data_IF_873501541201
#
_entry.id   IF_873501541201
#
_cell.length_a   1.000
_cell.length_b   1.000
_cell.length_c   1.000
_cell.angle_alpha   90.00
_cell.angle_beta   90.00
_cell.angle_gamma   90.00
#
_symmetry.space_group_name_H-M   'P 1'
#
loop_
_entity.id
_entity.type
_entity.pdbx_description
1 polymer ?
#
# COMPACT_ATOMS: atom_id res chain seq x y z
N UNK A 1 15.17 40.04 -4.68
CA UNK A 1 13.49 39.13 -4.36
C UNK A 1 13.05 39.28 -3.06
N UNK A 2 12.04 39.05 -3.17
CA UNK A 2 10.89 39.46 -2.07
C UNK A 2 11.22 38.51 -0.64
N UNK A 3 11.70 37.54 -0.81
CA UNK A 3 11.80 36.78 0.41
C UNK A 3 13.27 36.37 0.74
N UNK A 4 14.15 37.11 0.54
CA UNK A 4 15.54 37.55 1.52
C UNK A 4 15.01 38.79 2.69
N UNK A 5 15.65 38.12 3.66
CA UNK A 5 15.60 38.98 4.93
C UNK A 5 16.53 40.16 4.84
N UNK A 6 17.90 39.74 4.24
CA UNK A 6 19.09 41.20 4.42
C UNK A 6 19.08 42.21 4.16
N UNK A 7 19.23 43.26 4.79
CA UNK A 7 19.21 44.38 3.56
C UNK A 7 20.80 44.13 3.03
N UNK A 8 21.44 45.01 1.88
CA UNK A 8 22.45 44.96 1.86
C UNK A 8 23.66 45.23 2.56
N UNK A 9 23.09 46.38 3.52
CA UNK A 9 24.24 47.31 4.83
C UNK A 9 24.31 45.53 6.03
N UNK A 10 23.36 45.19 6.14
CA UNK A 10 23.25 43.80 6.90
C UNK A 10 24.05 42.55 6.62
N UNK A 11 24.08 42.47 5.09
CA UNK A 11 24.96 41.69 4.42
C UNK A 11 26.25 42.42 5.00
N UNK A 12 26.86 43.10 4.77
CA UNK A 12 28.34 43.65 4.94
C UNK A 12 28.57 43.64 6.23
N UNK A 13 27.51 43.48 7.18
CA UNK A 13 27.85 44.04 8.56
C UNK A 13 28.39 41.86 8.88
N UNK A 14 27.46 41.24 8.15
CA UNK A 14 27.49 39.64 8.19
C UNK A 14 29.20 39.78 7.92
N UNK A 15 29.15 39.52 7.03
CA UNK A 15 30.41 39.56 5.91
C UNK A 15 31.34 40.20 7.82
N UNK A 16 31.51 41.44 7.79
CA UNK A 16 32.86 41.75 8.60
C UNK A 16 32.80 41.02 9.58
N UNK A 17 31.30 40.74 10.21
CA UNK A 17 31.60 39.79 11.53
C UNK A 17 32.31 38.54 11.30
N UNK A 18 32.34 38.06 10.09
CA UNK A 18 32.87 36.62 9.57
C UNK A 18 34.66 37.13 9.46
N UNK A 19 34.98 38.08 9.27
CA UNK A 19 36.37 38.47 9.13
C UNK A 19 36.42 38.26 7.17
N UNK A 20 35.26 38.39 6.27
CA UNK A 20 35.69 38.14 5.00
C UNK A 20 34.78 39.58 4.26
N UNK A 21 35.34 40.23 3.20
CA UNK A 21 34.86 41.21 2.20
C UNK A 21 33.53 40.71 1.45
N UNK A 22 33.47 39.56 0.91
CA UNK A 22 32.63 38.63 0.17
C UNK A 22 31.84 37.36 0.46
N UNK A 23 30.75 37.09 -0.30
CA UNK A 23 30.63 35.79 -0.38
C UNK A 23 31.04 34.72 -1.04
N UNK A 24 31.99 35.41 -2.05
CA UNK A 24 33.03 34.85 -2.24
C UNK A 24 33.77 34.27 -1.71
N UNK A 25 34.40 34.58 -0.32
CA UNK A 25 35.66 35.21 0.39
C UNK A 25 35.09 33.48 0.91
N UNK A 26 33.82 32.97 1.03
CA UNK A 26 33.06 31.92 2.07
C UNK A 26 33.35 30.91 1.21
N UNK A 27 33.42 30.83 0.11
CA UNK A 27 33.29 29.47 -1.25
C UNK A 27 34.56 29.15 -1.24
N UNK A 28 35.76 29.53 -0.02
CA UNK A 28 37.28 29.60 -0.80
C UNK A 28 37.41 27.52 -1.05
N UNK A 29 36.23 27.10 -0.28
CA UNK A 29 36.48 25.43 0.02
C UNK A 29 36.12 24.83 -1.40
N UNK A 30 35.41 25.26 -2.29
CA UNK A 30 34.66 24.81 -3.12
C UNK A 30 35.70 25.42 -4.51
N UNK A 31 36.81 24.40 -5.28
CA UNK A 31 37.59 24.27 -6.33
C UNK A 31 36.22 25.88 -7.59
N UNK A 32 37.22 26.98 -8.00
CA UNK A 32 36.32 27.83 -9.19
C UNK A 32 35.93 26.99 -9.78
N UNK A 33 36.98 25.53 -10.72
CA UNK A 33 35.70 25.01 -11.93
C UNK A 33 34.84 23.89 -11.71
N UNK A 34 34.55 24.22 -10.40
CA UNK A 34 33.01 23.10 -9.59
C UNK A 34 31.85 24.18 -9.47
N UNK A 35 32.08 25.41 -9.41
CA UNK A 35 31.28 26.51 -9.44
C UNK A 35 30.83 27.05 -10.62
N UNK A 36 28.99 26.71 -10.17
CA UNK A 36 28.50 27.70 -10.87
C UNK A 36 28.77 29.10 -11.60
N UNK A 37 29.37 29.71 -12.70
CA UNK A 37 29.62 31.30 -13.21
C UNK A 37 28.23 31.47 -14.04
N UNK A 38 27.37 30.60 -14.22
CA UNK A 38 25.81 31.19 -15.01
C UNK A 38 25.03 31.05 -14.69
N UNK A 39 23.83 32.05 -14.91
CA UNK A 39 22.52 31.32 -14.67
C UNK A 39 21.98 30.26 -14.71
N UNK A 40 21.42 29.70 -13.99
CA UNK A 40 20.55 28.15 -14.28
C UNK A 40 19.77 28.19 -16.20
N UNK A 41 19.73 27.52 -16.69
CA UNK A 41 19.10 27.66 -17.64
C UNK A 41 17.96 27.01 -17.57
N UNK A 42 17.13 27.42 -16.72
CA UNK A 42 15.31 27.46 -16.78
C UNK A 42 14.36 28.61 -17.43
N UNK A 43 13.94 27.71 -17.72
CA UNK A 43 12.32 29.32 -18.76
C UNK A 43 12.75 30.13 -17.95
N UNK A 44 12.00 31.10 -18.35
CA UNK A 44 11.43 32.33 -18.02
C UNK A 44 10.60 32.40 -17.44
N UNK A 45 10.19 33.09 -16.16
CA UNK A 45 8.86 33.65 -15.55
C UNK A 45 7.96 33.65 -16.83
N UNK A 46 6.25 32.35 -16.60
CA UNK A 46 5.40 32.16 -17.24
C UNK A 46 4.49 32.92 -16.33
N UNK A 47 3.20 33.01 -17.14
CA UNK A 47 1.99 33.85 -16.23
C UNK A 47 1.67 32.80 -16.15
N UNK A 48 0.29 32.76 -14.94
CA UNK A 48 -0.82 32.16 -14.27
C UNK A 48 -1.16 30.99 -15.63
N UNK A 49 -1.58 31.78 -16.39
CA UNK A 49 -2.35 31.58 -17.61
C UNK A 49 -1.59 30.44 -18.46
N UNK A 50 -0.42 30.86 -18.37
CA UNK A 50 0.40 30.19 -19.68
C UNK A 50 0.84 28.89 -18.59
N UNK A 51 1.15 29.07 -17.44
CA UNK A 51 1.35 27.22 -17.11
C UNK A 51 -0.23 26.72 -16.95
N UNK A 52 -1.32 27.47 -16.63
CA UNK A 52 -2.48 26.63 -16.81
C UNK A 52 -2.59 26.13 -18.15
N UNK A 53 -1.97 26.72 -19.36
CA UNK A 53 -2.27 26.30 -20.89
C UNK A 53 -1.45 25.25 -20.97
N UNK A 54 -0.19 25.21 -20.17
CA UNK A 54 0.90 24.61 -20.24
C UNK A 54 0.65 23.02 -19.47
N UNK A 55 0.06 22.89 -18.30
CA UNK A 55 -0.38 21.64 -17.72
C UNK A 55 -1.66 21.12 -18.72
N UNK A 56 -2.60 21.71 -18.77
CA UNK A 56 -4.09 21.12 -19.61
C UNK A 56 -3.58 20.33 -20.87
N UNK A 57 -2.79 21.38 -21.50
CA UNK A 57 -2.28 20.57 -22.49
C UNK A 57 -1.07 19.37 -22.50
N UNK A 58 -0.64 19.34 -21.08
CA UNK A 58 0.27 17.90 -20.81
C UNK A 58 -1.29 17.00 -20.15
N UNK A 59 -2.20 17.44 -19.41
CA UNK A 59 -2.99 16.43 -18.96
C UNK A 59 -3.92 15.49 -19.97
N UNK A 60 -3.95 16.48 -21.22
CA UNK A 60 -4.88 16.00 -22.52
C UNK A 60 -4.14 15.15 -23.34
N UNK A 61 -2.78 14.80 -22.84
CA UNK A 61 -1.81 13.19 -23.36
C UNK A 61 -2.02 12.28 -22.96
N UNK A 62 -3.11 12.34 -21.41
CA UNK A 62 -3.20 11.03 -21.05
C UNK A 62 -4.24 10.57 -21.69
N UNK A 63 -4.53 8.98 -21.89
CA UNK A 63 -5.19 8.18 -22.78
C UNK A 63 -6.50 7.84 -21.34
N UNK A 64 -7.52 8.45 -21.43
CA UNK A 64 -8.68 7.95 -21.12
C UNK A 64 -9.68 6.57 -21.60
N UNK A 65 -9.15 5.54 -21.01
CA UNK A 65 -9.61 4.35 -21.87
C UNK A 65 -11.37 4.54 -21.14
N UNK A 66 -12.08 3.55 -22.28
CA UNK A 66 -13.23 3.34 -21.84
C UNK A 66 -13.63 2.00 -20.86
N UNK A 67 -12.73 1.01 -20.71
CA UNK A 67 -12.66 0.42 -19.29
C UNK A 67 -11.23 -0.06 -19.27
N UNK A 68 -11.26 -0.66 -17.94
CA UNK A 68 -9.63 -0.92 -17.20
C UNK A 68 -10.31 -2.22 -16.28
N UNK A 69 -9.83 -3.07 -17.16
CA UNK A 69 -9.44 -4.40 -16.47
C UNK A 69 -8.00 -4.54 -15.45
N UNK A 70 -7.14 -3.83 -15.27
CA UNK A 70 -5.90 -4.00 -14.60
C UNK A 70 -5.92 -4.06 -13.03
N UNK A 71 -5.50 -4.62 -12.46
CA UNK A 71 -5.32 -4.65 -10.59
C UNK A 71 -3.90 -4.38 -10.14
N UNK A 72 -3.21 -5.98 -9.76
CA UNK A 72 -2.07 -6.15 -9.60
C UNK A 72 -1.49 -5.23 -8.57
N UNK A 73 -2.38 -5.32 -7.41
CA UNK A 73 -2.10 -4.41 -6.71
C UNK A 73 -2.58 -2.73 -6.42
N UNK A 74 -3.07 -2.60 -7.47
CA UNK A 74 -3.61 -1.04 -7.35
C UNK A 74 -5.19 -1.22 -8.22
N UNK A 75 -6.06 -0.92 -7.03
CA UNK A 75 -7.39 -0.78 -7.95
C UNK A 75 -8.27 0.28 -7.75
N UNK A 76 -8.80 0.12 -8.65
CA UNK A 76 -10.04 1.34 -9.12
C UNK A 76 -11.54 1.35 -8.00
N UNK A 77 -11.63 1.90 -7.74
CA UNK A 77 -13.04 1.89 -6.58
C UNK A 77 -13.89 2.74 -6.98
N UNK A 78 -14.77 2.78 -6.09
CA UNK A 78 -15.75 4.28 -6.02
C UNK A 78 -15.69 4.99 -4.88
N UNK A 79 -15.33 6.38 -5.20
CA UNK A 79 -14.98 6.95 -4.39
C UNK A 79 -16.03 7.82 -4.33
N UNK A 80 -16.99 7.66 -2.52
CA UNK A 80 -18.21 9.15 -2.70
C UNK A 80 -17.56 10.46 -2.35
N UNK A 81 -18.50 11.10 -3.06
CA UNK A 81 -18.07 12.83 -3.20
C UNK A 81 -17.86 13.29 -2.15
N UNK A 82 -18.57 13.12 -0.84
CA UNK A 82 -18.82 13.30 0.77
C UNK A 82 -17.12 13.46 1.22
N UNK A 83 -16.52 12.13 0.90
CA UNK A 83 -14.73 12.19 1.45
C UNK A 83 -14.00 13.63 0.90
N UNK A 84 -14.33 14.01 -0.40
CA UNK A 84 -13.37 15.16 -0.94
C UNK A 84 -14.14 16.02 -0.50
N UNK A 85 -15.15 16.21 -0.42
CA UNK A 85 -16.13 17.79 0.83
C UNK A 85 -15.80 18.03 2.23
N UNK A 86 -15.46 16.77 2.71
CA UNK A 86 -15.06 16.42 3.94
C UNK A 86 -13.65 16.83 3.93
N UNK A 87 -12.67 16.05 3.48
CA UNK A 87 -10.55 16.20 3.94
C UNK A 87 -10.21 17.32 3.41
N UNK A 88 -11.04 18.34 2.57
CA UNK A 88 -10.88 19.59 1.84
C UNK A 88 -10.84 20.47 2.97
N UNK A 89 -11.40 20.64 4.34
CA UNK A 89 -11.78 21.49 5.23
C UNK A 89 -10.50 21.50 5.99
N UNK A 90 -9.89 23.06 6.05
CA UNK A 90 -8.88 23.48 6.66
C UNK A 90 -8.60 22.51 7.99
N UNK A 91 -9.43 22.41 8.67
CA UNK A 91 -9.17 21.99 10.54
C UNK A 91 -8.33 20.16 9.62
N UNK A 92 -8.66 19.92 8.72
CA UNK A 92 -7.99 18.11 8.65
C UNK A 92 -6.68 18.73 7.19
N UNK A 93 -6.66 19.39 6.28
CA UNK A 93 -6.22 19.19 5.28
C UNK A 93 -4.48 19.96 5.60
N UNK A 94 -4.75 20.97 6.62
CA UNK A 94 -3.43 21.56 7.31
C UNK A 94 -3.19 20.40 9.07
N UNK A 95 -3.63 19.79 8.96
CA UNK A 95 -3.56 19.14 9.93
C UNK A 95 -2.06 18.56 10.25
N UNK A 96 -1.36 18.13 11.25
CA UNK A 96 0.31 17.74 11.02
C UNK A 96 0.25 16.10 12.34
N UNK A 97 1.39 16.21 12.49
CA UNK A 97 1.52 14.85 14.10
C UNK A 97 0.79 15.82 14.81
N UNK A 98 -0.19 14.72 15.96
CA UNK A 98 -0.87 15.62 16.38
C UNK A 98 -0.27 15.47 18.33
N UNK A 99 1.00 16.34 18.13
CA UNK A 99 2.01 16.18 19.33
C UNK A 99 1.79 16.41 20.98
N UNK A 100 0.63 17.70 20.61
CA UNK A 100 -0.32 18.28 21.32
C UNK A 100 -1.78 17.56 21.87
N UNK A 101 -1.93 16.68 22.65
CA UNK A 101 -3.48 16.54 22.64
C UNK A 101 -4.20 17.44 22.76
N UNK A 102 -3.70 18.17 23.18
CA UNK A 102 -4.63 19.40 24.17
C UNK A 102 -5.46 20.08 22.87
N UNK A 103 -4.95 20.58 21.86
CA UNK A 103 -5.60 21.34 20.72
C UNK A 103 -5.52 20.22 19.56
N UNK A 104 -5.21 19.02 19.57
CA UNK A 104 -5.39 18.01 18.71
C UNK A 104 -6.54 16.77 18.74
N UNK A 105 -7.57 16.94 19.08
CA UNK A 105 -8.28 16.05 19.97
C UNK A 105 -9.12 15.62 19.01
N UNK A 106 -9.50 15.91 17.53
CA UNK A 106 -10.31 15.31 16.75
C UNK A 106 -9.08 14.56 15.93
N UNK A 107 -8.16 15.35 15.80
CA UNK A 107 -7.11 14.63 14.96
C UNK A 107 -7.01 13.24 15.74
N UNK A 108 -6.57 12.98 16.83
CA UNK A 108 -6.22 12.00 17.68
C UNK A 108 -8.18 10.68 17.46
N UNK A 109 -8.36 11.26 17.74
CA UNK A 109 -10.00 10.71 17.48
C UNK A 109 -10.32 9.95 16.58
N UNK A 110 -10.23 10.66 15.09
CA UNK A 110 -10.56 10.26 14.26
C UNK A 110 -9.49 9.25 13.58
N UNK A 111 -7.95 8.99 14.22
CA UNK A 111 -6.80 8.06 14.11
C UNK A 111 -7.47 6.79 14.73
N UNK A 112 -7.91 6.97 16.18
CA UNK A 112 -8.63 6.13 17.10
C UNK A 112 -9.50 5.47 16.25
N UNK A 113 -10.83 5.95 16.06
CA UNK A 113 -12.08 5.06 15.14
C UNK A 113 -11.19 4.63 14.12
N UNK A 114 -10.68 4.98 13.22
CA UNK A 114 -9.42 4.53 12.03
C UNK A 114 -8.62 2.96 12.66
N UNK A 115 -8.08 3.46 13.83
CA UNK A 115 -7.47 1.89 14.22
C UNK A 115 -8.50 0.95 14.59
N UNK A 116 -9.75 1.41 14.84
CA UNK A 116 -10.81 0.51 15.82
C UNK A 116 -11.33 -0.06 14.50
N UNK A 117 -11.41 0.50 13.37
CA UNK A 117 -11.93 0.15 11.68
C UNK A 117 -11.35 -1.22 11.66
N UNK A 118 -9.85 -0.85 11.50
CA UNK A 118 -9.41 -1.61 10.78
C UNK A 118 -8.68 -3.14 11.72
N UNK A 119 -8.80 -2.55 12.61
CA UNK A 119 -8.13 -3.93 13.36
C UNK A 119 -9.81 -4.90 13.76
N UNK A 120 -11.06 -3.90 13.66
CA UNK A 120 -12.15 -5.54 13.27
C UNK A 120 -12.55 -6.00 12.30
N UNK A 121 -12.13 -5.13 10.95
CA UNK A 121 -11.64 -5.65 9.79
C UNK A 121 -10.95 -6.86 9.66
N UNK A 122 -9.93 -6.87 10.13
CA UNK A 122 -8.35 -7.94 10.46
C UNK A 122 -8.67 -8.40 11.54
N UNK A 123 -9.67 -8.69 12.19
CA UNK A 123 -10.00 -9.89 13.19
C UNK A 123 -9.06 -9.59 14.42
N UNK A 124 -8.07 -8.36 14.46
CA UNK A 124 -6.78 -8.66 15.34
C UNK A 124 -7.26 -7.67 16.43
N UNK A 125 -6.34 -7.55 17.79
CA UNK A 125 -6.87 -6.33 18.76
C UNK A 125 -5.70 -5.26 18.37
N UNK A 126 -4.66 -4.82 17.75
CA UNK A 126 -4.53 -3.35 18.19
C UNK A 126 -3.99 -3.01 16.68
N UNK A 127 -4.30 -2.10 15.99
CA UNK A 127 -3.68 -1.63 14.86
C UNK A 127 -3.04 -0.27 15.36
N UNK A 128 -2.18 0.12 14.46
CA UNK A 128 -1.49 1.25 14.52
C UNK A 128 -2.10 2.24 13.45
N UNK A 129 -1.84 3.83 13.54
CA UNK A 129 -2.22 5.05 12.99
C UNK A 129 -2.12 5.21 11.60
N UNK A 130 -2.13 3.80 11.30
CA UNK A 130 -1.31 3.42 9.79
C UNK A 130 0.24 3.53 9.50
N UNK A 131 0.82 3.16 7.92
CA UNK A 131 2.15 3.20 7.58
C UNK A 131 1.69 4.01 6.40
N UNK A 132 3.12 3.78 5.66
CA UNK A 132 3.32 5.01 4.19
C UNK A 132 2.68 4.02 3.07
N UNK A 133 2.56 2.71 2.74
CA UNK A 133 1.55 1.93 2.16
C UNK A 133 2.22 0.46 2.44
N UNK A 134 1.14 -0.55 1.80
CA UNK A 134 1.63 -2.14 1.84
C UNK A 134 2.65 -2.72 1.60
N UNK A 135 3.36 -2.19 0.83
CA UNK A 135 5.04 -2.73 0.75
C UNK A 135 5.79 -2.38 2.19
N UNK A 136 5.76 -0.77 2.75
CA UNK A 136 6.71 -0.72 3.74
C UNK A 136 6.13 -1.48 5.37
N UNK A 137 4.76 -2.01 5.11
CA UNK A 137 3.94 -2.16 6.01
C UNK A 137 4.07 -4.20 6.14
N UNK A 138 4.45 -4.35 4.99
CA UNK A 138 5.11 -5.60 5.09
C UNK A 138 5.96 -6.21 5.36
N UNK A 139 7.27 -5.16 5.23
CA UNK A 139 8.42 -4.82 6.27
C UNK A 139 8.17 -4.82 7.30
N UNK A 140 7.95 -3.88 7.94
CA UNK A 140 7.53 -3.56 9.31
C UNK A 140 6.92 -4.82 10.12
N UNK A 141 5.94 -5.58 9.28
CA UNK A 141 5.21 -6.84 10.18
C UNK A 141 6.79 -7.57 9.77
N UNK A 142 7.45 -8.24 8.90
CA UNK A 142 8.40 -9.14 9.15
C UNK A 142 9.45 -8.84 10.17
N UNK A 143 9.78 -7.51 10.48
CA UNK A 143 11.35 -7.43 10.97
C UNK A 143 10.42 -7.28 12.38
N UNK A 144 9.16 -6.87 12.52
CA UNK A 144 8.56 -6.95 13.83
C UNK A 144 8.49 -8.64 14.62
N UNK A 145 8.00 -9.52 13.70
CA UNK A 145 7.60 -11.04 13.75
C UNK A 145 9.64 -11.30 14.39
N UNK A 146 10.33 -10.85 13.63
CA UNK A 146 11.59 -11.19 14.21
C UNK A 146 12.23 -10.43 15.37
N UNK A 147 11.62 -9.26 15.65
CA UNK A 147 11.96 -9.03 17.18
C UNK A 147 11.38 -9.83 18.62
N UNK A 148 9.87 -9.80 17.95
CA UNK A 148 8.75 -10.83 18.92
C UNK A 148 9.45 -12.52 19.19
N UNK A 149 10.57 -12.64 18.10
CA UNK A 149 10.89 -14.36 18.04
C UNK A 149 12.43 -14.10 18.78
N UNK A 150 12.44 -13.11 18.73
CA UNK A 150 14.32 -12.90 19.50
C UNK A 150 15.40 -13.74 18.72
N UNK A 151 15.14 -14.99 18.35
CA UNK A 151 16.51 -15.44 18.77
C UNK A 151 16.23 -16.08 16.64
N UNK A 152 14.87 -16.01 16.57
CA UNK A 152 14.46 -16.78 15.17
C UNK A 152 15.43 -15.82 13.94
N UNK A 153 15.99 -16.08 12.72
CA UNK A 153 16.57 -15.53 11.89
C UNK A 153 15.75 -15.60 10.44
N UNK A 154 14.94 -16.42 10.05
CA UNK A 154 14.60 -17.05 9.08
C UNK A 154 13.24 -16.18 8.62
N UNK A 155 12.94 -15.61 8.24
CA UNK A 155 11.83 -15.44 7.08
C UNK A 155 11.13 -16.12 5.95
N UNK A 156 10.30 -16.78 6.16
CA UNK A 156 9.82 -17.77 4.99
C UNK A 156 8.38 -16.45 4.42
N UNK A 157 8.59 -16.59 2.60
CA UNK A 157 7.54 -15.52 2.16
C UNK A 157 7.44 -16.57 0.82
N UNK A 158 5.52 -16.70 0.57
CA UNK A 158 4.57 -17.17 -0.37
C UNK A 158 5.71 -16.47 -1.16
N UNK A 159 5.53 -17.31 -2.63
CA UNK A 159 6.13 -16.63 -4.07
C UNK A 159 4.36 -15.79 -4.32
N UNK A 160 3.58 -16.31 -4.00
CA UNK A 160 2.39 -15.37 -3.98
C UNK A 160 2.16 -14.47 -3.75
N UNK A 161 3.24 -13.69 -2.69
CA UNK A 161 3.06 -12.24 -2.30
C UNK A 161 3.48 -11.12 -3.66
N UNK A 162 3.14 -10.35 -3.63
CA UNK A 162 2.97 -9.27 -4.31
C UNK A 162 4.66 -9.10 -4.62
N UNK A 163 4.81 -8.87 -6.44
CA UNK A 163 6.49 -8.82 -6.92
C UNK A 163 6.84 -7.60 -5.55
N UNK A 164 6.79 -6.82 -6.20
CA UNK A 164 7.29 -5.62 -5.44
C UNK A 164 7.39 -5.56 -3.75
N UNK A 165 6.82 -6.22 -3.59
CA UNK A 165 6.68 -6.17 -1.57
C UNK A 165 8.04 -7.04 -1.62
N UNK A 166 7.92 -8.29 -2.33
CA UNK A 166 9.18 -9.39 -2.50
C UNK A 166 10.55 -8.46 -2.53
N UNK A 167 10.52 -7.78 -3.35
CA UNK A 167 11.73 -6.53 -3.86
C UNK A 167 12.06 -5.73 -2.88
N UNK A 168 10.89 -5.34 -2.04
CA UNK A 168 11.04 -4.41 -1.34
C UNK A 168 11.25 -5.28 0.35
N UNK A 169 10.80 -6.03 0.07
CA UNK A 169 11.60 -6.89 1.85
C UNK A 169 12.94 -7.40 1.20
N UNK A 170 13.27 -7.50 0.26
CA UNK A 170 14.72 -7.87 -0.05
C UNK A 170 15.54 -6.71 0.14
N UNK A 171 15.31 -5.90 -0.34
CA UNK A 171 16.10 -4.73 -0.11
C UNK A 171 15.82 -3.88 1.26
N UNK A 172 15.33 -4.62 1.93
CA UNK A 172 15.17 -3.79 3.35
C UNK A 172 16.21 -4.96 4.55
N UNK A 173 15.57 -5.99 4.34
CA UNK A 173 16.18 -7.62 5.20
C UNK A 173 17.43 -7.93 4.66
N UNK A 174 17.70 -7.77 3.50
CA UNK A 174 18.90 -8.25 3.20
C UNK A 174 20.57 -7.47 3.83
N UNK A 175 20.11 -5.73 4.49
CA UNK A 175 21.26 -5.31 5.53
C UNK A 175 21.57 -5.63 6.63
N UNK A 176 20.47 -6.51 7.49
CA UNK A 176 20.23 -7.12 8.50
C UNK A 176 21.49 -8.34 8.79
N UNK A 177 22.25 -8.39 9.45
CA UNK A 177 23.08 -9.23 9.55
C UNK A 177 22.33 -10.28 10.11
N UNK A 178 22.85 -11.35 9.67
CA UNK A 178 22.11 -13.33 10.11
C UNK A 178 20.67 -12.98 9.86
N UNK A 179 19.81 -12.27 9.23
CA UNK A 179 18.32 -12.53 8.95
C UNK A 179 18.66 -13.26 7.17
N UNK A 180 17.18 -14.18 6.97
CA UNK A 180 17.43 -14.73 5.76
C UNK A 180 16.13 -14.92 5.64
N UNK A 181 15.66 -14.79 3.85
CA UNK A 181 14.46 -14.55 2.98
C UNK A 181 14.59 -15.64 2.46
N UNK A 182 13.62 -16.62 2.75
CA UNK A 182 13.56 -17.67 1.94
C UNK A 182 12.06 -17.88 1.29
N UNK A 183 12.53 -18.34 -0.10
CA UNK A 183 11.33 -18.38 -0.65
C UNK A 183 10.06 -19.45 -0.19
N UNK A 184 8.74 -19.78 -0.36
CA UNK A 184 7.80 -20.76 -0.14
C UNK A 184 7.25 -20.86 -1.57
N UNK A 185 7.51 -21.88 -2.06
CA UNK A 185 6.65 -22.24 -3.38
C UNK A 185 5.15 -22.03 -4.16
N UNK A 186 4.84 -21.79 -5.30
CA UNK A 186 3.57 -22.01 -5.23
C UNK A 186 3.36 -23.53 -6.16
N UNK A 187 1.80 -23.97 -5.72
CA UNK A 187 1.31 -24.92 -6.39
C UNK A 187 -0.40 -24.88 -6.23
N UNK A 188 -0.63 -24.65 -8.06
CA UNK A 188 -1.97 -24.80 -8.45
C UNK A 188 -2.37 -23.13 -7.63
N UNK A 189 -1.70 -22.00 -8.06
CA UNK A 189 -2.03 -20.69 -7.41
C UNK A 189 -1.75 -20.51 -6.20
N UNK A 190 -1.44 -21.43 -5.50
CA UNK A 190 -1.49 -21.37 -3.54
C UNK A 190 -0.33 -21.47 -3.27
N UNK A 191 -0.23 -21.46 -1.78
CA UNK A 191 1.26 -21.41 -1.24
C UNK A 191 1.23 -23.33 -1.10
N UNK A 192 2.39 -23.65 -1.62
CA UNK A 192 2.54 -25.12 -1.54
C UNK A 192 2.74 -25.34 0.15
N UNK A 193 2.04 -26.26 0.64
CA UNK A 193 2.11 -26.44 2.01
C UNK A 193 3.17 -27.73 1.98
N UNK A 194 3.46 -28.32 1.00
CA UNK A 194 4.80 -29.67 1.11
C UNK A 194 6.03 -29.17 1.33
N UNK A 195 6.36 -27.83 0.39
CA UNK A 195 7.47 -27.43 0.26
C UNK A 195 7.31 -26.08 1.57
N UNK A 196 6.25 -25.42 2.25
CA UNK A 196 6.07 -24.82 2.74
C UNK A 196 6.64 -25.64 4.52
N UNK A 197 5.95 -26.98 4.34
CA UNK A 197 6.53 -27.79 5.65
C UNK A 197 8.10 -28.39 5.54
N UNK A 198 8.60 -28.19 4.42
CA UNK A 198 10.08 -28.79 4.61
C UNK A 198 11.10 -27.67 4.67
N UNK A 199 10.15 -26.58 4.90
CA UNK A 199 11.47 -25.13 5.15
C UNK A 199 10.92 -25.08 6.57
N UNK A 200 9.83 -25.04 6.95
CA UNK A 200 9.76 -24.99 8.73
C UNK A 200 10.28 -25.55 9.14
N UNK A 201 11.38 -24.76 10.24
CA UNK A 201 12.87 -24.96 11.39
C UNK A 201 12.34 -24.22 12.33
N UNK A 202 13.18 -24.68 13.39
CA UNK A 202 13.27 -23.63 14.45
C UNK A 202 13.97 -22.36 14.39
N UNK A 203 14.53 -22.01 13.57
CA UNK A 203 15.50 -20.26 12.98
C UNK A 203 14.27 -19.54 12.76
N UNK A 204 12.93 -20.32 11.71
CA UNK A 204 11.75 -19.67 11.13
C UNK A 204 10.67 -18.63 11.96
N UNK A 205 11.40 -16.96 11.77
CA UNK A 205 10.54 -16.15 12.35
C UNK A 205 8.97 -16.26 12.55
N UNK A 206 8.96 -15.88 10.96
CA UNK A 206 7.46 -16.00 10.35
C UNK A 206 7.67 -16.33 9.46
N UNK A 207 6.08 -16.84 8.45
CA UNK A 207 6.05 -16.39 7.09
C UNK A 207 4.49 -15.72 6.68
N UNK A 208 4.95 -14.96 5.28
CA UNK A 208 4.20 -14.10 5.18
C UNK A 208 3.31 -14.62 3.84
N UNK A 209 2.21 -14.46 3.75
CA UNK A 209 1.24 -15.21 2.69
C UNK A 209 0.08 -13.80 2.31
N UNK A 210 0.29 -13.60 0.99
CA UNK A 210 -0.62 -12.63 0.09
C UNK A 210 -2.26 -13.17 0.72
N UNK A 211 -3.32 -12.85 1.09
CA UNK A 211 -4.88 -12.72 1.01
C UNK A 211 -5.61 -11.75 0.81
N UNK A 212 -6.23 -11.91 -0.61
CA UNK A 212 -5.59 -12.69 -1.50
C UNK A 212 -4.20 -12.69 -2.30
N UNK A 213 -3.45 -13.73 -2.86
CA UNK A 213 -2.26 -12.98 -3.26
C UNK A 213 -2.12 -12.51 -4.40
N UNK A 214 -1.02 -12.60 -5.19
CA UNK A 214 -0.74 -11.62 -6.10
C UNK A 214 -1.36 -11.93 -7.58
N UNK A 215 -1.67 -13.44 -7.72
CA UNK A 215 -2.40 -14.01 -8.57
C UNK A 215 -3.78 -14.17 -8.55
N UNK A 216 -4.53 -13.10 -7.70
CA UNK A 216 -5.95 -12.56 -7.02
C UNK A 216 -6.22 -14.06 -6.26
N UNK A 217 -5.60 -15.46 -6.09
CA UNK A 217 -5.98 -16.75 -5.23
C UNK A 217 -6.50 -16.62 -4.00
N UNK A 218 -6.99 -16.76 -3.44
CA UNK A 218 -7.78 -16.84 -1.93
C UNK A 218 -6.76 -18.09 -1.14
N UNK A 219 -5.79 -17.85 -0.39
CA UNK A 219 -5.26 -18.66 0.21
C UNK A 219 -5.63 -19.91 1.41
N UNK A 220 -5.44 -20.70 1.70
CA UNK A 220 -6.20 -21.28 3.05
C UNK A 220 -5.26 -20.92 4.46
N UNK A 221 -5.32 -20.23 4.71
CA UNK A 221 -4.62 -19.29 6.03
C UNK A 221 -4.76 -20.09 7.23
N UNK A 222 -5.70 -20.93 7.67
CA UNK A 222 -6.20 -21.49 9.16
C UNK A 222 -5.23 -23.06 8.68
N UNK A 223 -5.20 -23.69 7.56
CA UNK A 223 -3.92 -24.42 7.07
C UNK A 223 -2.88 -24.51 7.07
N UNK A 224 -2.49 -23.70 6.54
CA UNK A 224 -1.22 -22.49 6.88
C UNK A 224 -0.80 -22.65 8.70
N UNK A 225 -1.48 -21.30 9.05
CA UNK A 225 -1.61 -20.99 10.16
C UNK A 225 -1.35 -22.33 11.49
N UNK A 226 -2.22 -23.51 10.93
CA UNK A 226 -1.85 -24.44 11.96
C UNK A 226 -0.20 -25.46 11.45
N UNK A 227 0.33 -25.68 10.62
CA UNK A 227 1.70 -25.79 9.95
C UNK A 227 2.97 -24.50 10.25
N UNK A 228 2.51 -23.41 10.28
CA UNK A 228 3.08 -22.52 10.92
C UNK A 228 3.62 -22.61 12.68
N UNK A 229 1.91 -22.09 13.06
CA UNK A 229 2.08 -22.61 14.63
C UNK A 229 3.06 -23.52 15.57
N UNK A 230 2.55 -25.04 14.43
CA UNK A 230 3.34 -26.12 15.37
C UNK A 230 4.75 -26.17 15.32
N UNK A 231 5.14 -25.48 14.40
CA UNK A 231 6.74 -25.08 14.26
C UNK A 231 7.39 -23.88 14.92
N UNK A 232 6.45 -23.25 15.72
CA UNK A 232 6.34 -21.79 17.02
C UNK A 232 6.31 -20.81 16.21
N UNK A 233 6.65 -20.60 15.08
CA UNK A 233 6.79 -19.30 13.81
C UNK A 233 5.45 -18.59 14.23
N UNK A 234 5.51 -17.35 13.47
CA UNK A 234 4.36 -16.54 13.30
C UNK A 234 3.68 -16.39 12.10
N UNK A 235 2.24 -16.60 11.59
CA UNK A 235 1.59 -16.11 10.13
C UNK A 235 1.76 -14.51 9.77
N UNK A 236 1.90 -14.21 9.14
CA UNK A 236 1.76 -12.91 8.88
C UNK A 236 0.81 -12.47 7.49
N UNK A 237 -0.52 -12.30 7.80
CA UNK A 237 -1.52 -12.24 6.47
C UNK A 237 -0.92 -10.88 5.79
N UNK A 238 -0.57 -10.71 4.53
CA UNK A 238 -0.36 -9.52 3.53
C UNK A 238 -1.97 -9.19 2.51
N UNK A 239 -2.57 -8.26 2.80
CA UNK A 239 -3.79 -7.82 2.30
C UNK A 239 -3.23 -6.58 1.70
N UNK A 240 -3.62 -6.82 0.16
CA UNK A 240 -2.82 -5.85 -0.91
C UNK A 240 -4.41 -5.14 -1.62
N UNK A 241 -5.63 -6.17 -1.38
CA UNK A 241 -6.78 -5.56 -1.68
C UNK A 241 -7.86 -5.75 -0.74
N UNK A 242 -7.75 -4.77 -0.12
CA UNK A 242 -8.32 -4.54 1.49
C UNK A 242 -9.86 -4.83 0.95
N UNK A 243 -10.45 -4.62 -0.01
CA UNK A 243 -12.29 -4.24 -0.20
C UNK A 243 -12.04 -5.94 -0.22
N UNK A 244 -11.35 -7.30 -0.14
CA UNK A 244 -11.60 -8.36 0.30
C UNK A 244 -11.65 -8.80 1.30
N UNK A 245 -11.36 -7.86 2.54
CA UNK A 245 -11.84 -8.09 4.27
C UNK A 245 -13.53 -7.75 4.50
N UNK A 246 -14.14 -6.85 3.46
CA UNK A 246 -15.48 -7.24 3.08
C UNK A 246 -16.63 -8.31 2.95
N UNK A 247 -15.60 -9.67 2.29
CA UNK A 247 -16.37 -10.71 1.80
C UNK A 247 -15.34 -12.11 2.35
N UNK A 248 -14.08 -11.80 2.79
CA UNK A 248 -13.22 -12.87 3.42
C UNK A 248 -13.47 -13.17 5.06
N UNK A 249 -13.06 -14.36 5.43
CA UNK A 249 -12.79 -14.61 7.17
C UNK A 249 -11.73 -13.65 7.01
N UNK A 250 -12.25 -12.62 8.57
CA UNK A 250 -10.74 -11.70 8.74
C UNK A 250 -9.81 -12.50 8.89
N UNK A 251 -8.30 -12.25 8.52
CA UNK A 251 -7.30 -13.10 8.60
C UNK A 251 -6.65 -13.65 10.51
N UNK A 252 -6.77 -12.62 11.26
CA UNK A 252 -7.01 -12.70 12.27
C UNK A 252 -8.28 -14.12 13.18
N UNK A 253 -9.02 -14.24 12.34
CA UNK A 253 -9.97 -15.28 12.93
C UNK A 253 -9.89 -16.67 12.05
N UNK A 254 -8.85 -16.66 11.19
CA UNK A 254 -8.05 -17.79 10.47
C UNK A 254 -6.94 -18.04 10.70
N UNK A 255 -6.19 -17.38 11.91
CA UNK A 255 -4.99 -17.74 12.32
C UNK A 255 -3.75 -16.71 12.18
N UNK A 256 -3.92 -15.73 11.60
CA UNK A 256 -2.74 -14.94 11.54
C UNK A 256 -2.63 -14.00 12.80
N UNK A 257 -1.30 -13.93 12.99
CA UNK A 257 -0.49 -13.28 14.52
C UNK A 257 -0.67 -11.54 14.12
N UNK A 258 -0.21 -11.08 13.07
CA UNK A 258 -0.21 -9.78 12.29
C UNK A 258 -1.08 -10.21 11.30
N UNK A 259 -1.24 -9.28 10.73
CA UNK A 259 -2.21 -8.75 9.37
C UNK A 259 -1.79 -7.64 9.15
N UNK A 260 -1.66 -6.99 7.62
CA UNK A 260 -0.51 -6.12 7.14
C UNK A 260 -1.07 -6.00 5.72
N UNK A 261 -0.74 -4.66 5.12
CA UNK A 261 -1.69 -4.71 3.79
C UNK A 261 -1.25 -3.14 3.62
N UNK A 262 -2.63 -2.89 2.01
CA UNK A 262 -2.80 -1.30 1.35
C UNK A 262 -4.12 -1.17 1.27
N UNK A 263 -4.61 0.05 2.18
CA UNK A 263 -6.12 0.16 2.36
C UNK A 263 -6.34 1.23 1.34
N UNK A 264 -5.66 1.13 0.29
CA UNK A 264 -5.90 2.80 -0.90
C UNK A 264 -7.24 2.32 -0.98
N UNK A 265 -8.28 0.90 -1.13
CA UNK A 265 -9.24 0.65 -1.76
C UNK A 265 -10.53 1.13 -0.52
N UNK A 266 -10.26 1.78 0.67
CA UNK A 266 -11.43 2.71 1.37
C UNK A 266 -11.05 4.21 0.88
N UNK A 267 -11.41 4.31 -0.03
CA UNK A 267 -11.77 5.95 -0.28
C UNK A 267 -10.52 6.84 -0.81
N UNK A 268 -9.61 6.24 -1.39
CA UNK A 268 -8.73 6.72 -2.08
C UNK A 268 -8.59 6.19 -3.43
N UNK A 269 -8.14 7.38 -3.94
CA UNK A 269 -7.74 6.67 -5.83
C UNK A 269 -6.69 7.14 -5.99
N UNK A 270 -6.08 5.90 -7.19
CA UNK A 270 -5.36 5.59 -8.01
C UNK A 270 -4.27 6.72 -7.87
N UNK A 271 -4.27 8.05 -8.37
CA UNK A 271 -3.55 9.00 -8.11
C UNK A 271 -2.02 9.02 -8.64
N UNK A 272 -2.06 8.20 -9.63
CA UNK A 272 -0.58 8.04 -10.23
C UNK A 272 0.61 7.31 -9.79
N UNK A 273 0.08 6.88 -8.60
CA UNK A 273 1.15 6.21 -7.53
C UNK A 273 1.19 6.72 -6.19
N UNK A 274 0.21 7.04 -5.95
CA UNK A 274 -0.04 7.31 -4.54
C UNK A 274 -0.20 8.95 -3.88
N UNK A 275 -0.47 9.40 -3.19
CA UNK A 275 -0.20 8.49 -1.60
C UNK A 275 -1.48 7.21 -1.41
N UNK A 276 -0.13 6.24 -0.95
CA UNK A 276 -1.28 5.11 -0.44
C UNK A 276 -1.25 4.84 0.81
N UNK A 277 -1.78 3.94 1.08
CA UNK A 277 -2.58 3.78 2.96
C UNK A 277 -2.24 2.32 3.37
N UNK A 278 -0.84 2.21 4.15
CA UNK A 278 -0.25 1.05 5.21
C UNK A 278 -1.25 0.77 5.85
N UNK A 279 -1.39 -0.70 6.49
CA UNK A 279 -1.98 -0.71 7.33
C UNK A 279 -1.39 -1.74 8.24
N UNK A 280 -0.99 -2.10 9.78
CA UNK A 280 -0.62 -2.86 10.15
C UNK A 280 -0.97 -3.58 11.69
N UNK A 281 -1.74 -4.18 11.97
CA UNK A 281 -2.47 -5.16 12.83
C UNK A 281 -1.96 -6.21 13.64
N UNK A 282 -1.95 -6.17 14.99
CA UNK A 282 -1.56 -7.25 15.57
C UNK A 282 -2.79 -7.97 16.97
N UNK A 283 -1.71 -9.28 17.39
CA UNK A 283 -2.84 -9.59 18.39
C UNK A 283 -2.21 -8.79 19.65
N UNK A 284 -3.09 -8.62 21.14
CA UNK A 284 -2.77 -7.79 21.97
C UNK A 284 -0.94 -8.31 22.86
N UNK A 285 -0.72 -9.21 22.53
CA UNK A 285 0.00 -10.06 23.27
C UNK A 285 1.60 -9.06 22.35
N UNK A 286 1.20 -8.61 21.44
CA UNK A 286 2.94 -8.07 20.46
C UNK A 286 2.73 -6.20 20.40
N UNK A 287 1.26 -5.85 20.96
CA UNK A 287 1.15 -4.37 20.87
C UNK A 287 2.25 -3.48 21.76
N UNK A 288 3.42 -4.27 21.92
CA UNK A 288 4.08 -3.10 22.11
C UNK A 288 5.59 -3.21 21.35
N UNK A 289 5.76 -4.04 20.40
CA UNK A 289 6.73 -3.91 19.11
C UNK A 289 6.04 -3.74 17.85
N UNK A 290 4.56 -3.23 17.88
CA UNK A 290 3.92 -2.59 16.79
C UNK A 290 4.69 -1.47 16.69
N UNK A 291 5.32 -0.73 14.97
CA UNK A 291 5.82 -0.19 14.25
C UNK A 291 4.96 0.79 13.80
N UNK A 292 4.99 2.09 14.34
CA UNK A 292 4.14 3.24 14.00
C UNK A 292 3.75 3.88 15.41
N UNK A 293 2.86 4.80 14.56
CA UNK A 293 2.19 5.73 16.23
C UNK A 293 1.08 4.90 16.08
N UNK A 294 0.54 5.22 17.52
CA UNK A 294 -0.87 4.25 18.39
C UNK A 294 -1.66 5.21 19.19
N UNK A 295 -2.96 5.63 18.56
CA UNK A 295 -3.45 6.31 19.46
C UNK A 295 -4.71 5.96 20.67
N UNK A 296 -4.01 5.99 22.10
CA UNK A 296 -5.14 5.29 22.85
C UNK A 296 -6.37 6.62 23.55
N UNK A 297 -7.37 5.95 24.16
CA UNK A 297 -8.80 6.65 24.72
C UNK A 297 -8.00 6.81 26.18
N UNK A 298 -7.93 7.54 26.75
CA UNK A 298 -8.26 8.08 27.85
C UNK A 298 -9.38 8.80 28.60
N UNK A 299 -8.86 9.29 30.14
CA UNK A 299 -10.20 10.24 30.64
C UNK A 299 -9.19 11.54 31.43
N UNK A 300 -9.81 12.45 31.15
CA UNK A 300 -9.33 13.88 31.81
C UNK A 300 -9.47 13.58 33.45
N UNK A 301 -9.19 15.02 34.18
CA UNK A 301 -9.59 14.77 35.70
C UNK A 301 -10.73 15.13 36.13
N UNK A 302 -11.13 15.35 34.81
CA UNK A 302 -13.09 15.45 35.13
C UNK A 302 -13.85 14.40 34.54
N UNK A 303 -12.93 13.43 34.41
CA UNK A 303 -13.81 12.00 33.96
C UNK A 303 -14.03 11.90 31.84
N UNK A 304 -14.10 13.30 31.57
CA UNK A 304 -14.11 13.26 30.12
C UNK A 304 -13.57 12.47 29.37
N UNK A 305 -14.19 11.93 28.35
CA UNK A 305 -12.91 10.90 27.31
C UNK A 305 -12.12 11.67 26.62
N UNK A 306 -11.22 11.51 26.65
CA UNK A 306 -10.20 12.44 25.90
C UNK A 306 -8.85 10.96 25.20
N UNK A 307 -8.16 11.60 24.18
CA UNK A 307 -7.40 10.90 23.05
C UNK A 307 -5.98 11.47 23.35
N UNK A 308 -4.83 10.16 22.94
CA UNK A 308 -3.57 10.86 23.39
C UNK A 308 -2.50 9.70 22.54
N UNK A 309 -1.83 10.37 22.16
CA UNK A 309 -0.48 9.05 21.67
C UNK A 309 -0.49 8.35 22.67
N UNK A 310 0.16 7.26 22.20
CA UNK A 310 0.61 6.30 23.44
C UNK A 310 1.76 5.22 23.05
N UNK A 311 2.04 4.53 23.71
CA UNK A 311 3.57 3.74 23.83
C UNK A 311 5.20 4.16 22.31
N UNK A 312 4.64 5.34 22.67
CA UNK A 312 5.80 6.66 22.55
C UNK A 312 7.14 6.43 22.49
N UNK A 313 7.55 5.75 23.40
CA UNK A 313 8.79 4.97 24.39
C UNK A 313 9.51 4.55 23.23
N UNK A 314 9.14 4.25 22.12
CA UNK A 314 9.71 3.34 21.30
C UNK A 314 10.06 3.81 20.07
N UNK A 315 9.52 4.76 19.96
CA UNK A 315 9.53 5.91 18.63
C UNK A 315 11.12 6.43 18.00
N UNK A 316 11.37 6.72 17.07
CA UNK A 316 12.92 7.66 16.75
C UNK A 316 13.08 9.01 17.55
N UNK A 317 12.03 9.64 17.78
CA UNK A 317 12.47 10.88 18.38
C UNK A 317 12.80 10.70 20.08
N UNK A 318 12.57 9.23 20.68
CA UNK A 318 12.78 8.79 22.21
C UNK A 318 13.88 8.33 21.86
N UNK A 319 13.77 6.97 21.43
CA UNK A 319 15.01 5.80 21.24
C UNK A 319 16.24 6.01 20.31
N UNK A 320 16.17 7.12 19.14
CA UNK A 320 16.80 7.46 17.99
C UNK A 320 17.52 6.30 17.22
N UNK A 321 18.45 5.64 17.41
CA UNK A 321 19.01 4.28 16.76
C UNK A 321 18.76 3.11 17.42
N UNK A 322 18.23 3.24 18.79
CA UNK A 322 17.73 2.28 19.32
C UNK A 322 16.13 1.85 18.80
N UNK A 323 15.10 3.03 17.79
CA UNK A 323 14.04 2.51 17.75
C UNK A 323 13.14 1.30 17.34
N UNK A 324 12.39 1.20 17.81
CA UNK A 324 11.47 0.14 17.04
C UNK A 324 11.52 -0.70 15.58
N UNK A 325 11.48 0.81 14.96
CA UNK A 325 10.82 1.46 13.40
C UNK A 325 11.61 2.24 13.12
N UNK A 326 12.21 2.51 11.92
CA UNK A 326 12.36 3.73 10.71
C UNK A 326 10.93 4.62 10.61
N UNK A 327 9.84 4.18 10.84
CA UNK A 327 8.76 4.34 10.61
C UNK A 327 8.81 5.97 11.57
N UNK A 328 8.25 7.37 10.77
CA UNK A 328 8.35 8.70 11.81
C UNK A 328 6.91 9.19 12.02
N UNK A 329 6.36 9.23 10.83
CA UNK A 329 4.90 9.36 10.38
C UNK A 329 3.59 8.40 10.45
N UNK A 330 2.71 9.00 10.10
CA UNK A 330 1.72 8.36 8.92
C UNK A 330 0.67 9.21 8.21
N UNK A 331 0.27 8.55 7.23
CA UNK A 331 -0.25 8.88 6.28
C UNK A 331 -2.01 9.55 6.76
N UNK A 332 -1.80 10.54 7.98
CA UNK A 332 -3.10 10.73 8.76
C UNK A 332 -4.69 11.44 7.82
N UNK A 333 -3.83 12.48 6.22
CA UNK A 333 -5.10 12.46 5.57
C UNK A 333 -5.62 11.29 4.30
N UNK A 334 -5.00 10.42 4.20
CA UNK A 334 -5.36 9.49 3.61
C UNK A 334 -5.81 7.96 4.68
N UNK A 335 -5.87 8.19 5.90
CA UNK A 335 -6.41 7.62 6.78
C UNK A 335 -7.87 7.91 6.84
N UNK A 336 -8.10 9.22 7.27
CA UNK A 336 -9.07 9.67 7.36
C UNK A 336 -9.72 9.58 6.33
N UNK A 337 -9.66 9.31 4.92
CA UNK A 337 -10.27 9.02 4.24
C UNK A 337 -11.09 7.87 4.50
N UNK A 338 -10.25 7.14 4.42
CA UNK A 338 -11.05 5.27 4.80
C UNK A 338 -11.30 5.28 5.54
N UNK A 339 -11.05 6.06 7.06
CA UNK A 339 -11.92 6.44 8.19
C UNK A 339 -13.56 6.84 7.84
N UNK A 340 -13.51 7.72 6.95
CA UNK A 340 -14.61 8.36 6.33
C UNK A 340 -15.76 7.16 5.41
N UNK A 341 -14.77 6.40 4.83
CA UNK A 341 -15.33 5.93 3.63
C UNK A 341 -16.10 4.20 4.54
N UNK A 342 -14.99 3.85 5.05
CA UNK A 342 -15.64 2.45 5.97
C UNK A 342 -17.26 3.31 6.83
N UNK A 343 -16.88 4.35 7.45
CA UNK A 343 -18.30 4.75 8.26
C UNK A 343 -19.50 4.98 7.27
N UNK A 344 -19.07 5.35 5.97
CA UNK A 344 -20.31 5.85 5.11
C UNK A 344 -21.22 4.34 4.48
N UNK A 345 -19.55 3.53 4.81
CA UNK A 345 -20.22 2.38 3.62
C UNK A 345 -20.94 1.19 4.59
N UNK A 346 -20.32 1.67 5.75
CA UNK A 346 -21.03 0.33 6.73
C UNK A 346 -20.65 -0.90 6.91
N UNK A 347 -21.11 -1.95 7.66
CA UNK A 347 -20.88 -3.17 6.82
C UNK A 347 -21.57 -4.34 5.94
N UNK A 348 -22.93 -3.53 5.92
CA UNK A 348 -23.49 -3.71 4.67
C UNK A 348 -23.04 -3.04 3.38
N UNK A 349 -22.66 -2.03 3.47
CA UNK A 349 -22.55 -1.73 2.39
C UNK A 349 -21.44 -1.84 1.79
N UNK A 350 -19.98 -1.84 2.96
CA UNK A 350 -19.12 -2.82 2.53
C UNK A 350 -18.86 -4.23 1.91
N UNK A 351 -19.92 -4.83 2.59
CA UNK A 351 -20.41 -6.60 2.01
C UNK A 351 -20.85 -6.52 0.58
N UNK A 352 -21.55 -5.48 0.37
CA UNK A 352 -22.39 -5.35 -0.67
C UNK A 352 -21.08 -4.75 -2.12
N UNK A 353 -20.62 -3.95 -1.77
CA UNK A 353 -19.33 -3.79 -2.94
C UNK A 353 -18.52 -5.26 -2.81
N UNK A 354 -17.90 -5.86 -2.05
CA UNK A 354 -17.21 -6.86 -1.95
C UNK A 354 -18.10 -8.19 -2.92
N UNK A 355 -19.24 -7.71 -2.53
CA UNK A 355 -19.69 -9.23 -3.56
C UNK A 355 -19.99 -8.62 -4.98
N UNK A 356 -20.02 -7.29 -5.30
CA UNK A 356 -20.19 -6.63 -6.67
C UNK A 356 -19.01 -6.88 -7.29
N UNK A 357 -17.36 -6.65 -6.82
CA UNK A 357 -16.24 -7.29 -6.88
C UNK A 357 -16.13 -9.00 -7.38
N UNK A 358 -16.50 -9.82 -6.39
CA UNK A 358 -16.96 -10.86 -6.93
C UNK A 358 -17.26 -11.67 -7.84
N UNK A 359 -18.68 -11.00 -7.87
CA UNK A 359 -19.78 -11.27 -8.75
C UNK A 359 -19.40 -10.58 -10.34
N UNK A 360 -18.81 -9.41 -10.53
CA UNK A 360 -18.04 -8.68 -12.24
C UNK A 360 -16.85 -9.65 -12.03
N UNK A 361 -16.14 -10.10 -11.45
CA UNK A 361 -14.81 -11.16 -12.08
C UNK A 361 -15.24 -11.89 -12.00
N UNK A 362 -15.99 -12.68 -11.49
CA UNK A 362 -16.71 -14.01 -12.10
C UNK A 362 -17.31 -14.47 -13.53
N UNK A 363 -17.86 -12.83 -13.45
CA UNK A 363 -18.90 -12.70 -14.99
C UNK A 363 -17.70 -12.75 -16.14
N UNK A 364 -16.87 -11.71 -15.43
CA UNK A 364 -15.42 -11.55 -16.54
C UNK A 364 -14.63 -13.10 -17.34
N UNK A 365 -14.64 -13.41 -16.44
CA UNK A 365 -13.50 -14.83 -16.49
C UNK A 365 -14.51 -15.62 -16.80
N UNK A 366 -15.77 -16.14 -17.21
CA UNK A 366 -16.89 -16.54 -17.66
C UNK A 366 -16.73 -16.45 -19.32
N UNK A 367 -17.13 -14.65 -19.15
CA UNK A 367 -16.67 -14.20 -20.85
C UNK A 367 -15.60 -13.95 -21.48
N UNK A 368 -14.46 -14.53 -21.04
CA UNK A 368 -13.20 -14.41 -21.28
C UNK A 368 -13.19 -15.83 -21.69
N UNK A 369 -13.49 -17.08 -20.81
CA UNK A 369 -13.59 -18.32 -21.32
C UNK A 369 -13.63 -19.07 -22.52
N UNK A 370 -15.28 -18.31 -22.49
CA UNK A 370 -15.99 -18.56 -24.20
C UNK A 370 -15.58 -17.63 -24.91
N UNK A 371 -14.58 -16.80 -25.73
CA UNK A 371 -14.31 -16.39 -26.52
C UNK A 371 -13.21 -17.24 -27.32
N UNK A 372 -12.85 -18.52 -26.56
CA UNK A 372 -11.83 -19.61 -26.55
C UNK A 372 -10.44 -19.11 -27.16
N UNK A 373 -10.39 -18.01 -26.73
CA UNK A 373 -8.79 -17.15 -26.51
C UNK A 373 -8.03 -17.26 -25.54
N UNK A 374 -8.42 -17.99 -24.49
CA UNK A 374 -7.47 -18.12 -22.92
C UNK A 374 -8.23 -19.44 -22.51
N UNK A 375 -7.07 -19.80 -21.30
CA UNK A 375 -7.30 -20.65 -20.55
C UNK A 375 -6.87 -20.96 -19.36
N UNK A 376 -7.86 -21.40 -18.64
CA UNK A 376 -7.50 -21.32 -16.83
C UNK A 376 -6.00 -21.89 -16.82
N UNK A 377 -5.09 -21.39 -15.93
CA UNK A 377 -3.50 -21.28 -15.46
C UNK A 377 -3.74 -22.64 -13.50
N UNK A 378 -4.74 -22.59 -13.30
CA UNK A 378 -5.26 -23.01 -12.33
C UNK A 378 -6.69 -23.01 -11.90
N UNK A 379 -7.28 -23.56 -10.75
CA UNK A 379 -8.60 -23.35 -10.28
C UNK A 379 -9.07 -22.98 -9.12
N UNK A 380 -7.91 -21.94 -8.32
CA UNK A 380 -7.92 -21.83 -6.68
C UNK A 380 -9.46 -20.63 -7.03
N UNK A 381 -9.69 -20.87 -5.66
CA UNK A 381 -10.82 -19.67 -5.71
C UNK A 381 -10.16 -18.30 -5.69
N UNK A 382 -11.08 -17.63 -5.71
CA UNK A 382 -10.27 -16.37 -6.10
C UNK A 382 -10.90 -15.03 -5.96
N UNK A 383 -10.73 -13.49 -5.87
CA UNK A 383 -11.86 -12.51 -5.59
C UNK A 383 -12.31 -11.85 -6.51
N UNK A 384 -11.77 -10.84 -6.59
CA UNK A 384 -11.97 -10.19 -7.76
C UNK A 384 -11.10 -9.75 -8.78
N UNK A 385 -9.87 -10.39 -8.66
CA UNK A 385 -8.42 -10.92 -9.68
C UNK A 385 -8.42 -12.23 -10.27
N UNK A 386 -8.01 -12.59 -11.21
CA UNK A 386 -7.48 -13.64 -12.04
C UNK A 386 -6.90 -14.28 -12.74
N UNK A 387 -5.54 -15.01 -12.70
CA UNK A 387 -5.03 -14.91 -14.40
C UNK A 387 -5.84 -15.80 -15.36
N UNK A 388 -5.23 -15.27 -16.46
CA UNK A 388 -6.07 -16.42 -17.80
C UNK A 388 -4.41 -16.65 -18.77
N UNK A 389 -3.85 -18.12 -19.31
CA UNK A 389 -2.92 -17.92 -20.12
C UNK A 389 -4.00 -17.23 -21.84
N UNK A 390 -3.31 -16.77 -22.52
CA UNK A 390 -3.43 -15.98 -23.62
C UNK A 390 -2.92 -17.12 -24.51
N UNK A 391 -3.80 -17.79 -25.56
CA UNK A 391 -3.71 -18.85 -26.62
C UNK A 391 -2.96 -18.07 -27.74
N UNK A 392 -3.22 -16.68 -27.57
CA UNK A 392 -2.95 -15.92 -29.09
C UNK A 392 -1.76 -15.12 -28.37
N UNK A 393 -0.76 -15.40 -27.18
CA UNK A 393 0.01 -14.24 -26.53
C UNK A 393 -0.46 -13.52 -26.13
N UNK A 394 0.05 -13.13 -25.00
CA UNK A 394 -0.41 -11.74 -24.20
C UNK A 394 -0.54 -10.62 -24.97
N UNK A 395 0.92 -9.84 -25.92
CA UNK A 395 1.43 -8.98 -26.42
C UNK A 395 -0.09 -8.66 -27.22
N UNK A 396 -0.48 -9.98 -28.13
CA UNK A 396 -1.01 -9.58 -29.00
C UNK A 396 -2.78 -9.38 -28.49
N UNK A 397 -3.34 -9.65 -27.68
CA UNK A 397 -4.07 -9.65 -26.54
C UNK A 397 -4.47 -7.70 -26.54
N UNK A 398 -3.20 -7.91 -26.10
CA UNK A 398 -2.76 -6.55 -25.53
C UNK A 398 -2.98 -5.24 -26.56
N UNK A 399 -2.23 -5.32 -27.84
CA UNK A 399 -2.19 -4.96 -29.02
C UNK A 399 -4.06 -4.42 -29.02
N UNK A 400 -4.81 -5.33 -28.91
CA UNK A 400 -6.04 -5.42 -29.83
C UNK A 400 -7.18 -4.94 -28.84
N UNK A 401 -6.86 -4.62 -27.56
CA UNK A 401 -7.42 -4.29 -26.59
C UNK A 401 -7.42 -2.74 -26.47
N UNK A 402 -6.14 -2.11 -26.90
CA UNK A 402 -5.41 -0.70 -26.85
C UNK A 402 -5.90 0.39 -28.04
N UNK A 403 -6.11 -0.47 -29.10
CA UNK A 403 -6.42 -0.17 -29.99
C UNK A 403 -7.95 0.13 -29.98
N UNK A 404 -8.64 -0.55 -29.25
CA UNK A 404 -9.96 -0.40 -28.81
C UNK A 404 -10.50 0.35 -27.82
N UNK A 405 -9.37 1.39 -27.42
CA UNK A 405 -9.32 1.95 -26.19
C UNK A 405 -9.60 1.41 -24.78
N UNK A 406 -9.50 0.47 -24.63
CA UNK A 406 -9.62 -0.42 -24.03
C UNK A 406 -8.14 -1.37 -23.04
N UNK A 407 -7.95 -0.67 -21.62
CA UNK A 407 -7.08 -1.53 -20.98
C UNK A 407 -6.92 -2.70 -20.30
N UNK A 408 -6.39 -3.70 -20.87
CA UNK A 408 -6.51 -4.95 -20.64
C UNK A 408 -6.00 -5.41 -19.44
N UNK A 409 -6.35 -6.73 -18.56
CA UNK A 409 -5.47 -7.65 -17.98
C UNK A 409 -3.94 -7.26 -17.95
N UNK A 410 -3.39 -7.20 -16.94
CA UNK A 410 -1.36 -7.30 -16.81
C UNK A 410 -0.44 -8.69 -17.51
N UNK A 411 0.14 -8.03 -18.47
CA UNK A 411 0.94 -9.48 -19.02
C UNK A 411 2.10 -9.60 -18.08
N UNK A 412 1.69 -10.85 -16.94
CA UNK A 412 2.63 -11.35 -16.27
C UNK A 412 4.25 -12.43 -16.62
N UNK A 413 4.40 -12.00 -17.96
CA UNK A 413 5.50 -12.74 -18.66
C UNK A 413 7.02 -12.26 -18.31
N UNK A 414 6.97 -11.10 -17.91
CA UNK A 414 7.85 -10.10 -17.16
C UNK A 414 7.96 -10.74 -15.82
N UNK A 415 7.62 -11.04 -15.54
CA UNK A 415 7.76 -11.06 -13.66
C UNK A 415 8.63 -12.26 -13.70
N UNK A 416 7.99 -13.64 -14.17
CA UNK A 416 8.23 -15.15 -14.17
C UNK A 416 8.42 -15.86 -15.47
N UNK A 417 9.22 -16.43 -15.79
CA UNK A 417 9.39 -17.15 -17.00
C UNK A 417 8.62 -18.27 -16.79
N UNK A 418 8.18 -18.77 -16.11
CA UNK A 418 6.84 -19.68 -16.01
C UNK A 418 5.61 -18.98 -16.17
N UNK A 419 5.43 -18.13 -16.43
CA UNK A 419 3.91 -16.89 -16.52
C UNK A 419 3.84 -16.80 -17.95
N UNK A 420 4.72 -17.21 -18.47
CA UNK A 420 4.73 -16.67 -20.34
C UNK A 420 3.44 -16.77 -20.28
N UNK A 421 2.58 -15.59 -21.04
CA UNK A 421 1.42 -15.58 -21.78
C UNK A 421 0.32 -15.65 -20.80
N UNK A 422 0.73 -15.11 -19.01
CA UNK A 422 -0.46 -15.30 -17.92
C UNK A 422 -0.58 -13.81 -18.38
N UNK A 423 -2.15 -13.75 -18.49
CA UNK A 423 -2.74 -12.42 -17.90
C UNK A 423 -3.32 -12.30 -16.62
N UNK A 424 -3.52 -11.38 -15.72
CA UNK A 424 -4.21 -10.96 -14.49
C UNK A 424 -5.13 -9.97 -14.59
N UNK A 425 -6.10 -10.60 -14.93
CA UNK A 425 -7.50 -9.57 -15.07
C UNK A 425 -8.33 -9.35 -13.93
N UNK A 426 -8.72 -8.42 -13.55
CA UNK A 426 -9.28 -7.93 -12.62
C UNK A 426 -11.09 -6.38 -12.74
N UNK A 427 -11.38 -6.93 -12.21
CA UNK A 427 -13.27 -5.94 -12.07
C UNK A 427 -13.48 -5.79 -10.61
N UNK A 428 -13.09 -4.56 -10.63
CA UNK A 428 -13.92 -3.98 -9.50
C UNK A 428 -15.63 -3.88 -9.65
N UNK A 429 -16.14 -3.00 -8.73
CA UNK A 429 -17.48 -2.63 -8.67
C UNK A 429 -17.85 -1.86 -9.35
N UNK A 430 -16.87 -0.74 -10.23
CA UNK A 430 -16.42 0.01 -10.97
C UNK A 430 -17.09 -0.27 -12.37
N UNK A 431 -16.66 -1.60 -12.76
CA UNK A 431 -16.81 -1.87 -13.96
C UNK A 431 -18.40 -2.68 -14.33
N UNK A 432 -19.04 -1.78 -15.47
CA UNK A 432 -20.32 -2.42 -15.63
C UNK A 432 -20.36 -4.06 -16.85
N UNK A 433 -21.31 -4.11 -16.57
CA UNK A 433 -21.19 -5.26 -17.43
C UNK A 433 -21.69 -5.25 -18.69
N UNK A 434 -21.67 -3.89 -19.48
CA UNK A 434 -21.65 -3.23 -21.10
C UNK A 434 -20.41 -2.93 -21.16
N UNK A 435 -19.28 -2.71 -20.30
CA UNK A 435 -17.84 -2.53 -20.67
C UNK A 435 -17.29 -4.01 -21.00
N UNK A 436 -17.36 -4.99 -20.00
CA UNK A 436 -17.33 -6.34 -20.09
C UNK A 436 -17.81 -6.88 -21.58
N UNK A 437 -19.13 -7.01 -21.38
CA UNK A 437 -19.46 -7.20 -23.12
C UNK A 437 -18.94 -6.58 -24.51
N UNK A 438 -18.93 -5.44 -24.20
CA UNK A 438 -17.54 -4.47 -24.93
C UNK A 438 -16.20 -4.95 -25.15
N UNK A 439 -15.37 -5.63 -23.98
CA UNK A 439 -14.64 -5.87 -24.09
C UNK A 439 -14.16 -7.47 -25.36
N UNK A 440 -15.77 -8.23 -24.70
CA UNK A 440 -15.37 -9.53 -25.32
C UNK A 440 -16.03 -9.67 -26.50
N UNK A 441 -16.80 -8.60 -27.50
CA UNK A 441 -16.96 -8.37 -28.59
C UNK A 441 -15.56 -7.74 -29.39
N UNK A 442 -14.63 -7.23 -28.82
CA UNK A 442 -13.51 -6.39 -29.25
C UNK A 442 -12.67 -7.98 -29.66
N UNK A 443 -12.79 -8.59 -28.45
CA UNK A 443 -12.05 -10.33 -28.48
C UNK A 443 -12.20 -10.93 -29.82
N UNK A 444 -13.83 -11.00 -29.90
CA UNK A 444 -14.49 -11.69 -30.80
C UNK A 444 -14.30 -11.21 -32.92
N UNK A 445 -13.33 -10.57 -32.36
CA UNK A 445 -13.15 -9.37 -33.95
C UNK A 445 -11.79 -10.32 -34.41
N UNK A 446 -11.99 -10.83 -35.45
CA UNK A 446 -10.98 -12.55 -36.43
C UNK A 446 -9.74 -11.53 -36.35
#
# INVERSE_FOLDING_TARGET
MRYLPAAPAEDIAMLNAIGVQTVEDLLVGVPRNLRLDRPLALPAQASELDVLRALDGMARRNTAFKAAFLGAGAYAHFVPAAIDAQISREEWFTAYTPYQPEVSQGTLQHIFEYQTLIADLAGLDVSNASLYDGGTSTVEAALMAVRVQRKRKTILVSEGLHPHYQEILCTSVTPHEGLKLRPVALKDGVTDLEDLKTKLDEDVACVLVGYPNFLGAVEDLAVIGQCVHAAGALLISVTQEAMALGWLEAPGKVGADIACGEAMSFGNELNGGGPYLGFLVVKDAHKREIPGRVVGQTKDLEGRTGYVLTLTAREQHIRRDKATSNICSNQGLVALRANIFLQLAGPEGLQGLAAQNVAKAQYLRSRLLETGRFEPVFDAPFFNEFPLRAKDGASKIMEICLAAGILPGLDLTPYRADWKDWMLWCATETITREQIDQLIAVLNIR
#
